data_IF_061210493903
#
_entry.id   IF_061210493903
#
_cell.length_a   1.000
_cell.length_b   1.000
_cell.length_c   1.000
_cell.angle_alpha   90.00
_cell.angle_beta   90.00
_cell.angle_gamma   90.00
#
_symmetry.space_group_name_H-M   'P 1'
#
loop_
_entity.id
_entity.type
_entity.pdbx_description
1 polymer ?
#
# COMPACT_ATOMS: atom_id res chain seq x y z
N UNK A 1 3.21 -20.06 27.41
CA UNK A 1 2.17 -19.06 26.57
C UNK A 1 3.32 -17.83 26.73
N UNK A 2 3.60 -16.74 26.30
CA UNK A 2 4.52 -15.78 27.11
C UNK A 2 4.04 -14.13 26.24
N UNK A 3 3.86 -13.29 26.86
CA UNK A 3 3.55 -12.16 25.91
C UNK A 3 4.83 -11.59 25.89
N UNK A 4 4.68 -11.59 24.31
CA UNK A 4 5.64 -10.56 23.57
C UNK A 4 5.48 -8.86 23.62
N UNK A 5 5.96 -7.87 23.49
CA UNK A 5 5.61 -6.58 23.25
C UNK A 5 6.78 -6.28 21.78
N UNK A 6 6.48 -6.04 20.61
CA UNK A 6 6.44 -5.42 19.15
C UNK A 6 6.72 -3.81 19.61
N UNK A 7 7.69 -3.00 20.08
CA UNK A 7 7.32 -1.64 20.62
C UNK A 7 7.97 -0.64 18.74
N UNK A 8 7.44 0.28 18.90
CA UNK A 8 7.08 1.47 17.86
C UNK A 8 7.10 2.45 17.69
N UNK A 9 7.82 3.36 17.45
CA UNK A 9 8.01 4.90 17.51
C UNK A 9 7.45 5.91 16.67
N UNK A 10 6.29 6.53 16.61
CA UNK A 10 5.86 7.37 15.69
C UNK A 10 6.90 8.53 15.26
N UNK A 11 6.73 8.97 14.82
CA UNK A 11 7.68 10.57 13.47
C UNK A 11 6.57 11.38 13.91
N UNK A 12 6.39 12.50 14.13
CA UNK A 12 5.80 13.35 14.40
C UNK A 12 4.23 13.16 14.21
N UNK A 13 3.12 14.09 13.82
CA UNK A 13 1.30 13.43 13.49
C UNK A 13 0.95 12.73 12.67
N UNK A 14 1.48 12.64 11.82
CA UNK A 14 1.28 11.74 10.30
C UNK A 14 1.59 10.05 10.66
N UNK A 15 2.50 10.19 11.89
CA UNK A 15 2.74 9.53 12.50
C UNK A 15 2.12 8.70 13.24
N UNK A 16 1.22 9.52 14.17
CA UNK A 16 0.09 8.23 14.81
C UNK A 16 -1.19 8.16 14.01
N UNK A 17 -1.45 8.58 12.99
CA UNK A 17 -2.75 8.39 12.28
C UNK A 17 -2.17 7.36 11.17
N UNK A 18 -1.06 7.39 10.61
CA UNK A 18 -0.74 6.28 9.56
C UNK A 18 -0.19 4.49 10.74
N UNK A 19 0.18 4.87 11.85
CA UNK A 19 0.33 3.84 13.03
C UNK A 19 -0.18 3.07 13.23
N UNK A 20 -2.20 3.87 13.55
CA UNK A 20 -3.22 2.97 13.70
C UNK A 20 -3.81 1.96 12.97
N UNK A 21 -3.20 2.69 11.45
CA UNK A 21 -3.49 1.47 9.79
C UNK A 21 -2.54 0.29 9.92
N UNK A 22 -1.54 0.62 10.63
CA UNK A 22 -0.68 -0.33 10.90
C UNK A 22 -0.63 -1.43 12.00
N UNK A 23 -1.23 -0.63 12.90
CA UNK A 23 -1.45 -1.67 13.78
C UNK A 23 -2.74 -2.22 13.56
N UNK A 24 -3.94 -2.03 12.59
CA UNK A 24 -4.93 -2.98 11.98
C UNK A 24 -4.02 -4.08 10.89
N UNK A 25 -3.07 -3.87 10.07
CA UNK A 25 -2.09 -5.04 9.76
C UNK A 25 -1.57 -5.75 10.53
N UNK A 26 -1.22 -5.26 11.66
CA UNK A 26 -0.31 -6.03 12.77
C UNK A 26 -1.63 -6.96 13.25
N UNK A 27 -2.69 -6.68 13.71
CA UNK A 27 -3.78 -7.37 14.24
C UNK A 27 -4.43 -8.25 12.95
N UNK A 28 -4.79 -7.56 12.29
CA UNK A 28 -5.64 -8.86 10.81
C UNK A 28 -4.39 -10.12 10.90
N UNK A 29 -2.58 -9.75 11.06
CA UNK A 29 -2.12 -11.03 10.80
C UNK A 29 -2.04 -11.92 12.08
N UNK A 30 -1.78 -11.35 13.40
CA UNK A 30 -2.10 -11.99 14.52
C UNK A 30 -3.53 -12.52 14.58
N UNK A 31 -4.94 -11.94 14.09
CA UNK A 31 -5.71 -12.98 14.13
C UNK A 31 -5.72 -13.91 13.15
N UNK A 32 -5.11 -13.89 11.75
CA UNK A 32 -5.18 -15.09 11.09
C UNK A 32 -4.12 -16.46 11.35
N UNK A 33 -3.37 -16.31 12.54
CA UNK A 33 -2.60 -17.05 12.70
C UNK A 33 -3.32 -17.41 14.43
N UNK A 34 -4.32 -16.92 14.24
CA UNK A 34 -4.99 -17.89 15.79
C UNK A 34 -4.53 -17.17 17.04
N UNK A 35 -3.68 -15.85 16.63
CA UNK A 35 -3.19 -15.14 18.21
C UNK A 35 -3.42 -14.39 18.73
N UNK A 36 -3.82 -14.56 20.15
CA UNK A 36 -4.48 -13.32 20.81
C UNK A 36 -3.73 -11.86 21.11
N UNK A 37 -4.08 -10.68 20.41
CA UNK A 37 -3.38 -9.41 20.89
C UNK A 37 -3.89 -8.52 21.20
N UNK A 38 -3.30 -7.62 21.77
CA UNK A 38 -3.22 -6.32 22.21
C UNK A 38 -3.54 -5.09 21.58
N UNK A 39 -3.78 -3.61 21.34
CA UNK A 39 -2.69 -3.22 20.63
C UNK A 39 -2.91 -1.40 22.13
N UNK A 40 -1.62 -1.26 21.47
CA UNK A 40 -1.26 0.38 22.20
C UNK A 40 -1.01 1.68 21.53
N UNK A 41 -0.59 2.42 21.72
CA UNK A 41 -0.23 3.78 20.13
C UNK A 41 1.13 3.29 19.79
N UNK A 42 2.03 2.89 20.67
CA UNK A 42 3.42 2.28 20.25
C UNK A 42 4.08 1.18 20.76
N UNK A 43 2.60 0.60 20.80
CA UNK A 43 3.12 -0.87 21.32
C UNK A 43 2.03 -1.80 20.99
N UNK A 44 2.75 -3.40 19.84
CA UNK A 44 1.75 -4.13 20.19
C UNK A 44 1.90 -5.41 20.85
N UNK A 45 1.05 -6.04 21.23
CA UNK A 45 1.47 -7.20 22.38
C UNK A 45 0.97 -8.06 21.69
N UNK A 46 1.51 -9.39 21.70
CA UNK A 46 1.36 -10.90 21.18
C UNK A 46 1.13 -11.78 22.06
N UNK A 47 0.54 -12.79 22.67
CA UNK A 47 0.46 -13.78 23.42
C UNK A 47 0.38 -14.81 22.66
N UNK A 48 1.73 -15.32 22.36
CA UNK A 48 2.35 -16.82 21.53
C UNK A 48 3.16 -17.68 22.13
N UNK A 49 3.85 -18.76 21.54
CA UNK A 49 5.03 -18.91 21.96
C UNK A 49 6.45 -18.47 21.63
N UNK A 50 7.54 -18.76 22.06
CA UNK A 50 8.84 -18.18 21.46
C UNK A 50 8.71 -18.20 19.71
N UNK A 51 8.17 -19.94 19.75
CA UNK A 51 8.14 -20.37 18.27
C UNK A 51 7.35 -18.99 17.31
N UNK A 52 6.15 -18.97 17.95
CA UNK A 52 5.18 -18.16 17.13
C UNK A 52 5.64 -16.93 17.16
N UNK A 53 6.01 -16.38 17.91
CA UNK A 53 6.45 -15.05 18.14
C UNK A 53 7.61 -14.61 17.59
N UNK A 54 8.31 -15.75 16.65
CA UNK A 54 9.60 -15.24 16.07
C UNK A 54 9.01 -15.57 14.30
N UNK A 55 7.73 -16.46 14.41
CA UNK A 55 7.42 -16.64 13.00
C UNK A 55 6.47 -15.54 12.67
N UNK A 56 6.23 -15.04 13.99
CA UNK A 56 5.15 -13.37 13.33
C UNK A 56 6.16 -12.54 13.50
N UNK A 57 7.75 -12.06 14.10
CA UNK A 57 8.71 -11.39 13.48
C UNK A 57 9.42 -11.75 11.96
N UNK A 58 9.44 -12.42 11.86
CA UNK A 58 9.96 -12.75 10.58
C UNK A 58 9.04 -12.98 9.29
N UNK A 59 7.67 -12.98 9.16
CA UNK A 59 6.78 -11.89 9.19
C UNK A 59 6.96 -11.21 8.67
N UNK A 60 6.65 -9.62 9.79
CA UNK A 60 7.34 -8.72 9.92
C UNK A 60 8.23 -8.19 9.38
N UNK A 61 9.51 -8.56 9.96
CA UNK A 61 10.87 -8.45 8.54
C UNK A 61 10.68 -8.21 6.93
N UNK A 62 9.88 -9.48 6.63
CA UNK A 62 9.81 -9.51 5.12
C UNK A 62 9.06 -8.84 4.75
N UNK A 63 7.52 -8.08 5.41
CA UNK A 63 6.94 -7.73 4.87
C UNK A 63 6.50 -6.40 5.16
N UNK A 64 7.35 -5.73 5.96
CA UNK A 64 7.68 -4.07 6.06
C UNK A 64 8.20 -3.57 4.95
N UNK A 65 7.49 -3.09 4.32
CA UNK A 65 7.99 -1.70 3.59
C UNK A 65 8.80 -0.54 4.55
N UNK A 66 9.61 0.01 4.24
CA UNK A 66 10.09 1.19 4.33
C UNK A 66 9.14 1.92 4.79
N UNK A 67 9.01 2.41 5.77
CA UNK A 67 7.96 3.60 6.48
C UNK A 67 8.32 4.86 7.18
N UNK A 68 8.28 6.00 6.65
CA UNK A 68 8.32 7.49 6.87
C UNK A 68 7.58 7.81 8.30
N UNK A 69 6.55 7.42 8.85
CA UNK A 69 5.53 7.80 9.96
C UNK A 69 6.16 7.08 11.34
N UNK A 70 6.75 5.76 10.98
CA UNK A 70 7.09 5.07 12.35
C UNK A 70 8.40 4.32 12.47
N UNK A 71 9.15 3.93 13.43
CA UNK A 71 10.10 3.57 13.35
C UNK A 71 9.89 2.05 14.51
N UNK A 72 10.44 0.68 13.95
CA UNK A 72 10.71 -0.64 14.67
C UNK A 72 11.69 -0.10 15.77
N UNK A 73 11.34 -0.44 17.15
CA UNK A 73 12.29 -0.63 18.04
C UNK A 73 12.66 -1.89 18.81
N UNK A 74 11.98 -2.73 18.56
CA UNK A 74 12.21 -4.07 18.95
C UNK A 74 11.10 -4.73 19.37
N UNK A 75 11.64 -5.94 20.05
CA UNK A 75 10.61 -7.15 20.78
C UNK A 75 11.53 -7.46 21.98
N UNK A 76 10.73 -7.49 22.95
CA UNK A 76 10.91 -8.28 24.52
C UNK A 76 9.96 -9.11 24.82
N UNK A 77 9.95 -10.02 25.61
CA UNK A 77 9.01 -10.38 26.40
C UNK A 77 8.54 -9.67 27.45
N UNK A 78 7.23 -9.80 28.34
CA UNK A 78 6.88 -8.52 28.76
C UNK A 78 6.01 -9.43 30.50
N UNK A 79 5.94 -8.96 31.36
CA UNK A 79 5.08 -9.17 31.97
C UNK A 79 3.82 -8.65 32.22
N UNK A 80 3.65 -7.63 31.21
CA UNK A 80 2.36 -6.88 31.00
C UNK A 80 1.37 -7.48 30.66
N UNK A 81 -0.03 -7.72 30.81
CA UNK A 81 -1.21 -8.20 30.62
C UNK A 81 -2.35 -7.50 30.06
N UNK A 82 -2.33 -6.65 28.92
CA UNK A 82 -3.36 -6.01 28.40
C UNK A 82 -4.53 -6.70 27.93
N UNK A 83 -5.66 -5.88 27.73
CA UNK A 83 -6.88 -6.54 27.60
C UNK A 83 -6.85 -7.22 26.52
N UNK A 84 -6.81 -8.48 26.04
CA UNK A 84 -6.25 -8.96 24.77
C UNK A 84 -7.60 -9.59 24.16
N UNK A 85 -7.46 -8.88 22.97
CA UNK A 85 -8.82 -9.50 22.02
C UNK A 85 -8.69 -10.49 21.54
N UNK A 86 -9.55 -11.74 22.04
CA UNK A 86 -9.30 -13.04 21.73
C UNK A 86 -10.84 -12.95 20.95
N UNK A 87 -10.62 -13.05 19.37
CA UNK A 87 -11.42 -13.30 18.48
C UNK A 87 -11.86 -14.06 17.65
N UNK A 88 -12.19 -15.18 17.13
CA UNK A 88 -12.78 -16.40 16.30
C UNK A 88 -12.59 -15.28 14.73
N UNK A 89 -11.84 -16.37 13.93
CA UNK A 89 -11.76 -16.50 12.50
C UNK A 89 -12.52 -16.12 11.99
N UNK A 90 -12.34 -14.66 10.91
CA UNK A 90 -13.88 -14.37 10.32
C UNK A 90 -12.45 -12.71 9.20
N UNK A 91 -12.20 -13.17 8.19
CA UNK A 91 -11.21 -13.16 7.05
C UNK A 91 -9.83 -13.60 6.84
N UNK A 92 -9.58 -13.75 5.74
CA UNK A 92 -8.15 -14.02 5.50
C UNK A 92 -7.38 -12.31 5.81
N UNK A 93 -5.61 -12.43 6.11
CA UNK A 93 -5.10 -11.24 6.36
C UNK A 93 -4.94 -10.39 4.97
N UNK A 94 -4.44 -9.07 4.83
CA UNK A 94 -4.10 -9.13 3.71
C UNK A 94 -2.58 -8.95 3.51
N UNK A 95 -2.51 -10.30 2.51
CA UNK A 95 -1.12 -10.54 2.25
C UNK A 95 -0.45 -9.59 1.09
N UNK A 96 0.08 -8.89 1.33
CA UNK A 96 0.79 -7.69 0.40
C UNK A 96 2.13 -8.46 -0.87
N UNK A 97 2.47 -9.75 -0.26
CA UNK A 97 2.87 -11.09 -1.20
C UNK A 97 1.96 -11.89 -2.04
N UNK A 98 0.79 -12.09 -1.73
CA UNK A 98 -0.08 -13.19 -1.86
C UNK A 98 -0.89 -12.34 -2.91
N UNK A 99 -0.93 -11.04 -2.57
CA UNK A 99 -1.61 -9.56 -3.68
C UNK A 99 -0.53 -9.84 -4.97
N UNK A 100 0.45 -9.20 -4.28
CA UNK A 100 1.96 -9.48 -5.40
C UNK A 100 1.44 -11.15 -6.47
N UNK A 101 1.65 -11.68 -6.15
CA UNK A 101 1.97 -12.98 -6.81
C UNK A 101 0.88 -13.63 -7.22
N UNK A 102 -0.54 -13.18 -7.33
CA UNK A 102 -1.90 -13.03 -7.49
C UNK A 102 -1.90 -12.28 -8.56
N UNK A 103 -1.00 -10.94 -8.47
CA UNK A 103 -0.73 -10.01 -9.71
C UNK A 103 0.11 -10.47 -10.63
N UNK A 104 1.14 -10.69 -10.53
CA UNK A 104 2.28 -11.36 -11.07
C UNK A 104 1.61 -13.01 -12.10
N UNK A 105 0.48 -13.41 -11.54
CA UNK A 105 -0.26 -14.87 -12.18
C UNK A 105 -1.31 -14.11 -13.19
N UNK A 106 -1.77 -12.80 -12.91
CA UNK A 106 -2.89 -12.50 -13.46
C UNK A 106 -4.09 -13.50 -12.79
N UNK A 107 -4.00 -13.84 -11.36
CA UNK A 107 -5.17 -14.32 -10.29
C UNK A 107 -5.63 -12.67 -9.96
N UNK A 108 -6.57 -12.72 -10.24
CA UNK A 108 -7.74 -11.72 -9.53
C UNK A 108 -8.74 -12.20 -8.67
N UNK A 109 -9.02 -13.14 -8.58
CA UNK A 109 -10.25 -14.09 -7.60
C UNK A 109 -9.47 -13.23 -6.06
N UNK A 110 -10.65 -12.71 -5.19
CA UNK A 110 -10.08 -12.39 -3.94
C UNK A 110 -9.60 -10.83 -3.75
N UNK A 111 -9.67 -10.51 -4.86
CA UNK A 111 -10.05 -8.75 -4.98
C UNK A 111 -10.93 -8.18 -4.45
N UNK A 112 -11.42 -6.90 -3.51
CA UNK A 112 -12.32 -6.49 -2.69
C UNK A 112 -13.16 -6.31 -3.79
N UNK A 113 -14.14 -5.25 -3.21
CA UNK A 113 -15.04 -5.59 -4.35
C UNK A 113 -15.14 -4.22 -5.41
N UNK A 114 -14.99 -4.37 -6.99
CA UNK A 114 -14.41 -4.00 -7.98
C UNK A 114 -16.03 -3.35 -8.76
N UNK A 115 -16.03 -2.16 -9.23
CA UNK A 115 -17.22 -1.49 -9.20
C UNK A 115 -17.11 -1.06 -10.64
N UNK A 116 -17.29 -1.43 -11.75
CA UNK A 116 -16.89 -0.71 -13.14
C UNK A 116 -18.41 -0.11 -13.78
N UNK A 117 -18.67 0.74 -14.23
CA UNK A 117 -19.83 1.55 -14.36
C UNK A 117 -20.85 1.10 -14.03
N UNK A 118 -21.09 1.39 -12.55
CA UNK A 118 -22.37 0.92 -11.82
C UNK A 118 -22.79 -0.35 -11.22
N UNK A 119 -21.21 -1.33 -11.82
CA UNK A 119 -22.16 -2.85 -12.15
C UNK A 119 -20.51 -3.41 -11.38
N UNK A 120 -20.85 -4.03 -10.12
CA UNK A 120 -19.72 -5.09 -9.37
C UNK A 120 -19.48 -6.22 -10.56
N UNK A 121 -17.59 -5.95 -10.46
CA UNK A 121 -17.62 -7.51 -11.00
C UNK A 121 -17.62 -8.66 -9.83
N UNK A 122 -17.67 -9.92 -10.51
CA UNK A 122 -17.67 -10.59 -10.01
C UNK A 122 -16.68 -11.99 -9.60
N UNK A 123 -16.15 -11.72 -10.73
CA UNK A 123 -14.66 -13.19 -11.39
C UNK A 123 -13.57 -11.97 -11.80
N UNK A 124 -12.36 -12.84 -12.00
CA UNK A 124 -11.00 -12.26 -12.29
C UNK A 124 -11.24 -11.79 -14.10
N UNK A 125 -12.36 -12.57 -15.05
CA UNK A 125 -12.23 -11.98 -15.72
C UNK A 125 -13.65 -10.63 -15.96
N UNK A 126 -14.00 -9.91 -15.72
CA UNK A 126 -14.84 -9.10 -15.51
C UNK A 126 -14.18 -7.85 -14.60
N UNK A 127 -13.13 -8.27 -13.96
CA UNK A 127 -11.71 -7.23 -14.03
C UNK A 127 -10.85 -6.91 -14.79
N UNK A 128 -10.65 -7.91 -15.00
CA UNK A 128 -9.35 -8.00 -16.28
C UNK A 128 -10.25 -6.54 -17.26
N UNK A 129 -11.09 -7.43 -17.92
CA UNK A 129 -12.02 -6.74 -18.81
C UNK A 129 -12.40 -5.21 -18.50
N UNK A 130 -13.29 -4.85 -17.27
CA UNK A 130 -13.13 -3.67 -16.77
C UNK A 130 -11.44 -2.65 -16.27
N UNK A 131 -10.90 -3.14 -16.11
CA UNK A 131 -9.41 -2.00 -16.44
C UNK A 131 -8.73 -2.42 -17.92
N UNK A 132 -8.72 -3.01 -18.40
CA UNK A 132 -8.77 -3.32 -20.08
C UNK A 132 -9.53 -1.91 -20.65
N UNK A 133 -10.83 -1.65 -20.37
CA UNK A 133 -11.57 -0.56 -20.79
C UNK A 133 -10.91 0.80 -19.63
N UNK A 134 -10.87 0.73 -18.98
CA UNK A 134 -10.65 2.05 -18.52
C UNK A 134 -8.62 2.72 -19.24
N UNK A 135 -8.05 1.40 -19.82
CA UNK A 135 -7.25 1.45 -20.15
C UNK A 135 -7.18 2.55 -21.76
N UNK A 136 -7.86 1.76 -22.45
CA UNK A 136 -8.34 1.86 -23.87
C UNK A 136 -9.08 3.18 -23.51
N UNK A 137 -10.06 3.70 -22.64
CA UNK A 137 -10.37 5.17 -22.91
C UNK A 137 -9.26 5.66 -22.87
N UNK A 138 -8.71 5.71 -21.64
CA UNK A 138 -7.58 6.66 -21.37
C UNK A 138 -6.42 6.71 -22.53
N UNK A 139 -6.16 5.60 -23.34
CA UNK A 139 -5.14 5.72 -24.57
C UNK A 139 -6.21 6.48 -25.74
N UNK A 140 -7.18 6.15 -25.78
CA UNK A 140 -7.91 7.11 -26.66
C UNK A 140 -8.10 8.75 -26.22
N UNK A 141 -7.55 9.69 -25.19
CA UNK A 141 -7.60 10.49 -24.44
C UNK A 141 -8.78 11.14 -23.60
N UNK A 142 -9.41 10.00 -23.08
CA UNK A 142 -10.75 10.06 -22.45
C UNK A 142 -10.12 10.15 -21.08
N UNK A 143 -11.04 11.21 -20.04
CA UNK A 143 -10.81 10.91 -19.14
C UNK A 143 -11.81 10.05 -17.98
N UNK A 144 -11.11 9.40 -17.02
CA UNK A 144 -11.91 8.11 -15.89
C UNK A 144 -12.18 8.36 -15.11
N UNK A 145 -13.07 8.72 -13.96
CA UNK A 145 -13.14 9.05 -12.51
C UNK A 145 -13.06 7.73 -11.71
N UNK A 146 -12.23 7.73 -10.85
CA UNK A 146 -11.84 6.26 -10.48
C UNK A 146 -11.93 6.80 -8.65
N UNK A 147 -12.66 6.15 -8.02
CA UNK A 147 -12.44 6.01 -6.59
C UNK A 147 -11.54 4.89 -5.84
N UNK A 148 -10.36 5.49 -4.98
CA UNK A 148 -9.26 5.12 -4.32
C UNK A 148 -9.33 5.01 -3.20
N UNK A 149 -8.44 4.43 -2.37
CA UNK A 149 -8.55 4.49 -0.83
C UNK A 149 -7.92 6.19 -0.61
N UNK A 150 -8.05 7.24 -1.08
CA UNK A 150 -7.49 8.12 -0.91
C UNK A 150 -8.51 8.72 -1.48
N UNK A 151 -9.66 8.49 -1.97
CA UNK A 151 -10.77 9.65 -2.66
C UNK A 151 -11.18 9.24 -3.91
N UNK A 152 -12.13 10.37 -4.63
CA UNK A 152 -12.40 10.06 -5.92
C UNK A 152 -11.50 10.81 -6.50
N UNK A 153 -10.78 10.35 -7.77
CA UNK A 153 -9.89 11.28 -8.81
C UNK A 153 -10.20 11.29 -10.08
N UNK A 154 -9.59 12.03 -11.14
CA UNK A 154 -10.27 12.25 -12.48
C UNK A 154 -8.56 11.50 -13.10
N UNK A 155 -8.62 10.45 -13.53
CA UNK A 155 -7.34 9.80 -14.33
C UNK A 155 -7.34 10.59 -15.85
N UNK A 156 -6.34 10.89 -16.57
CA UNK A 156 -6.08 11.52 -17.74
C UNK A 156 -4.42 10.85 -18.13
N UNK A 157 -4.33 10.79 -19.67
CA UNK A 157 -2.97 10.80 -20.05
C UNK A 157 -2.69 12.02 -20.81
N UNK A 158 -3.18 13.20 -20.52
CA UNK A 158 -2.90 14.43 -20.77
C UNK A 158 -3.14 15.47 -19.74
N UNK A 159 -2.11 15.90 -19.95
CA UNK A 159 -1.76 17.41 -18.32
C UNK A 159 -3.04 17.50 -17.95
N UNK A 160 -3.14 17.70 -16.80
CA UNK A 160 -3.97 18.26 -16.05
C UNK A 160 -3.58 19.66 -15.28
N UNK A 161 -3.90 20.79 -15.19
CA UNK A 161 -4.00 21.78 -14.27
C UNK A 161 -3.73 21.27 -13.01
N UNK A 162 -2.78 21.66 -12.11
CA UNK A 162 -2.80 21.40 -10.92
C UNK A 162 -2.55 19.88 -10.26
N UNK A 163 -2.41 18.90 -11.59
CA UNK A 163 -2.73 17.47 -11.56
C UNK A 163 -0.99 16.91 -10.84
N UNK A 164 -1.48 15.67 -10.00
CA UNK A 164 -0.21 14.82 -9.75
C UNK A 164 -0.18 13.90 -11.06
N UNK A 165 1.31 13.01 -11.16
CA UNK A 165 1.32 12.28 -12.39
C UNK A 165 1.85 11.27 -11.64
N UNK A 166 0.21 9.92 -11.91
CA UNK A 166 0.63 8.81 -11.47
C UNK A 166 1.68 8.41 -11.96
N UNK A 167 2.85 7.69 -11.88
CA UNK A 167 3.93 6.78 -13.15
C UNK A 167 3.27 5.48 -12.32
N UNK A 168 3.84 4.40 -13.25
CA UNK A 168 3.25 2.72 -13.35
C UNK A 168 4.44 1.72 -12.24
N UNK A 169 5.48 2.41 -12.52
CA UNK A 169 6.71 1.97 -11.81
C UNK A 169 8.13 3.07 -11.49
N UNK A 170 8.66 2.61 -10.46
CA UNK A 170 10.07 3.79 -10.14
C UNK A 170 10.61 3.28 -11.41
N UNK A 171 10.73 2.80 -12.51
CA UNK A 171 12.05 3.19 -13.36
C UNK A 171 11.51 3.65 -14.33
N UNK A 172 10.43 4.68 -14.68
CA UNK A 172 9.69 5.50 -15.19
C UNK A 172 9.91 6.83 -14.80
N UNK A 173 9.83 6.78 -13.29
CA UNK A 173 10.17 7.88 -12.75
C UNK A 173 11.48 8.27 -12.82
N UNK A 174 12.46 7.41 -12.56
CA UNK A 174 13.87 7.67 -12.91
C UNK A 174 14.36 8.32 -13.86
N UNK A 175 13.53 7.51 -14.54
CA UNK A 175 14.05 7.83 -16.06
C UNK A 175 13.40 9.18 -16.80
N UNK A 176 12.73 9.63 -15.90
CA UNK A 176 11.87 10.58 -16.53
C UNK A 176 12.77 12.02 -15.45
N UNK A 177 12.72 11.82 -14.18
CA UNK A 177 13.05 12.87 -13.22
C UNK A 177 14.79 12.91 -12.67
N UNK A 178 15.13 13.65 -12.25
CA UNK A 178 16.76 13.33 -11.79
C UNK A 178 16.16 13.63 -9.95
N UNK A 179 14.89 12.75 -9.78
CA UNK A 179 15.03 12.34 -8.72
C UNK A 179 16.13 11.64 -7.87
N UNK A 180 17.07 11.68 -6.42
CA UNK A 180 17.79 10.92 -5.92
C UNK A 180 17.33 10.00 -4.82
N UNK A 181 18.34 8.75 -4.81
CA UNK A 181 17.84 7.59 -4.36
C UNK A 181 17.38 7.88 -2.95
N UNK A 182 17.17 8.79 -2.13
CA UNK A 182 16.52 8.93 -0.96
C UNK A 182 15.30 9.33 -1.83
N UNK A 183 14.91 10.25 -2.36
CA UNK A 183 13.64 10.69 -2.61
C UNK A 183 12.70 9.25 -3.31
N UNK A 184 13.34 8.26 -4.40
CA UNK A 184 12.71 7.45 -4.73
C UNK A 184 12.78 6.26 -4.31
N UNK A 185 13.47 6.19 -2.79
CA UNK A 185 12.96 5.29 -1.40
C UNK A 185 11.74 6.00 -0.84
N UNK A 186 11.61 6.70 -0.87
CA UNK A 186 10.39 7.82 0.05
C UNK A 186 9.52 7.47 -0.48
N UNK A 187 9.19 7.55 -2.28
CA UNK A 187 8.41 6.98 -2.83
C UNK A 187 7.22 5.23 -2.98
N UNK A 188 8.50 4.99 -2.18
CA UNK A 188 8.30 2.79 -2.11
C UNK A 188 7.70 2.81 -0.64
N UNK A 189 7.71 3.96 0.35
CA UNK A 189 7.44 3.16 1.35
C UNK A 189 5.76 3.54 1.56
N UNK A 190 5.74 2.55 2.97
CA UNK A 190 4.43 2.15 3.03
C UNK A 190 3.11 3.36 2.77
N UNK A 191 3.45 4.36 2.63
CA UNK A 191 3.05 5.61 3.26
C UNK A 191 2.85 6.37 1.61
N UNK A 192 3.47 5.65 0.45
CA UNK A 192 3.39 6.30 -0.82
C UNK A 192 3.25 7.40 -0.88
N UNK A 193 3.59 8.35 -0.64
CA UNK A 193 4.09 9.91 -0.64
C UNK A 193 3.91 10.26 -2.04
N UNK A 194 3.43 11.34 -2.36
CA UNK A 194 3.20 12.45 -3.45
C UNK A 194 4.34 13.67 -2.95
N UNK A 195 5.52 13.15 -3.89
CA UNK A 195 7.00 14.70 -3.83
C UNK A 195 7.01 15.23 -5.15
N UNK A 196 7.22 16.17 -5.14
CA UNK A 196 7.72 17.22 -6.07
C UNK A 196 8.88 16.59 -6.89
N UNK A 197 9.26 16.29 -8.56
CA UNK A 197 10.35 15.41 -8.90
C UNK A 197 10.46 16.44 -9.96
N UNK A 198 12.27 17.07 -9.98
CA UNK A 198 12.81 18.02 -11.10
C UNK A 198 12.79 16.75 -12.58
N UNK A 199 11.56 17.23 -13.68
CA UNK A 199 11.72 16.55 -15.26
C UNK A 199 13.10 16.94 -15.70
N UNK A 200 13.88 15.63 -15.89
CA UNK A 200 14.82 16.02 -17.34
C UNK A 200 14.33 16.79 -18.25
N UNK A 201 15.14 17.42 -18.71
CA UNK A 201 14.64 18.59 -19.40
C UNK A 201 13.88 18.93 -20.89
N UNK A 202 14.49 17.42 -21.35
CA UNK A 202 13.80 16.69 -22.79
C UNK A 202 12.42 16.54 -22.83
N UNK A 203 11.71 16.20 -21.40
CA UNK A 203 10.47 16.00 -20.78
C UNK A 203 9.49 17.19 -20.91
N UNK A 204 10.21 17.89 -20.90
CA UNK A 204 9.43 19.42 -19.87
C UNK A 204 8.23 19.65 -20.95
N UNK A 205 8.30 19.96 -21.85
CA UNK A 205 7.37 20.02 -23.34
C UNK A 205 6.07 19.17 -22.68
N UNK A 206 6.65 18.25 -22.59
CA UNK A 206 5.41 16.48 -22.43
C UNK A 206 4.17 17.07 -21.08
N UNK A 207 4.59 17.32 -20.43
CA UNK A 207 4.66 17.67 -18.77
C UNK A 207 3.52 19.36 -18.81
N UNK A 208 4.09 20.53 -19.70
CA UNK A 208 4.23 21.47 -19.68
C UNK A 208 4.43 22.50 -18.31
N UNK A 209 5.16 21.67 -17.33
CA UNK A 209 6.28 21.75 -16.64
C UNK A 209 7.41 21.86 -15.97
N UNK A 210 8.35 22.10 -15.32
CA UNK A 210 9.73 21.49 -14.63
C UNK A 210 9.74 20.93 -13.65
N UNK A 211 9.02 20.89 -13.07
CA UNK A 211 8.48 20.29 -11.95
C UNK A 211 7.24 19.60 -11.65
N UNK A 212 6.86 18.56 -11.34
CA UNK A 212 5.80 17.72 -10.97
C UNK A 212 5.53 17.53 -9.99
N UNK A 213 4.30 16.89 -9.25
CA UNK A 213 4.02 16.11 -8.15
C UNK A 213 3.89 14.52 -8.67
N UNK A 214 4.96 14.12 -8.70
CA UNK A 214 5.48 12.54 -8.85
C UNK A 214 4.72 11.38 -7.67
N UNK A 215 4.15 10.25 -7.73
CA UNK A 215 3.63 9.54 -7.38
C UNK A 215 3.48 7.91 -7.65
N UNK A 216 3.85 7.10 -6.68
CA UNK A 216 3.97 5.78 -7.26
C UNK A 216 2.06 4.46 -7.03
N UNK A 217 1.87 3.89 -7.60
CA UNK A 217 0.57 2.94 -6.73
C UNK A 217 0.51 2.87 -5.56
N UNK A 218 -0.64 3.66 -4.75
CA UNK A 218 -0.72 3.47 -3.44
C UNK A 218 -2.30 2.45 -3.07
N UNK A 219 -3.09 2.19 -3.67
CA UNK A 219 -3.54 0.80 -3.71
C UNK A 219 -3.98 -0.18 -4.61
N UNK A 220 -4.38 -0.97 -4.31
CA UNK A 220 -4.35 -2.46 -5.18
C UNK A 220 -5.39 -2.11 -6.57
N UNK A 221 -6.13 -1.27 -6.66
CA UNK A 221 -6.80 -1.16 -7.95
C UNK A 221 -5.43 -0.19 -8.41
N UNK A 222 -4.95 0.97 -8.57
CA UNK A 222 -4.10 1.61 -9.26
C UNK A 222 -2.97 0.23 -9.64
N UNK A 223 -2.53 -0.70 -8.83
CA UNK A 223 -1.58 -1.46 -8.67
C UNK A 223 -1.93 -2.21 -9.96
N UNK A 224 -2.80 -2.96 -10.42
CA UNK A 224 -3.80 -3.68 -11.45
C UNK A 224 -3.57 -2.50 -12.50
N UNK A 225 -4.21 -1.27 -12.11
CA UNK A 225 -4.31 -0.69 -13.62
C UNK A 225 -2.76 -0.51 -14.24
N UNK A 226 -1.65 -0.41 -13.32
CA UNK A 226 -0.11 -0.22 -13.53
C UNK A 226 0.52 -1.29 -14.02
N UNK A 227 -0.27 -2.44 -13.50
CA UNK A 227 0.66 -3.99 -13.88
C UNK A 227 -0.08 -4.13 -15.80
N UNK A 228 -1.57 -3.95 -15.71
CA UNK A 228 -2.00 -3.65 -16.78
C UNK A 228 -1.68 -2.66 -18.34
N UNK A 229 -0.95 -1.86 -18.33
CA UNK A 229 -0.94 -0.74 -18.46
C UNK A 229 0.95 -0.71 -19.02
N UNK A 230 1.44 -1.68 -18.62
CA UNK A 230 2.61 -1.91 -19.13
C UNK A 230 2.93 -3.12 -19.74
#
# INVERSE_FOLDING_TARGET
MENFVFKFESVGELGIQVGALFMDFLSAHAHAQGLSYAIAPEAFYLQATPEQAQSFADFLSQHLPLALSFKFVGVEVTGETPEFNASPKIAPPIDVLEERHALEQGNLDGIGEVIYEQKPCLDSAEITHAFCGILDRLQQKQHVIVKTSRGIYTLSCTPLENSSVLFMDLASILSLTRLDSRSAQALCTLEKPQLVAVLKEVFVSDFQSLEIYAQLPYDFGLAILAHLGL
#
